data_IF_091098601188
#
_entry.id   IF_091098601188
#
_cell.length_a   1.000
_cell.length_b   1.000
_cell.length_c   1.000
_cell.angle_alpha   90.00
_cell.angle_beta   90.00
_cell.angle_gamma   90.00
#
_symmetry.space_group_name_H-M   'P 1'
#
loop_
_entity.id
_entity.type
_entity.pdbx_description
1 polymer ?
#
# COMPACT_ATOMS: atom_id res chain seq x y z
N UNK A 1 7.09 7.10 5.52
CA UNK A 1 6.41 7.59 6.29
C UNK A 1 5.54 8.60 5.70
N UNK A 2 3.88 8.80 5.98
CA UNK A 2 3.37 10.48 4.94
C UNK A 2 4.03 11.67 5.57
N UNK A 3 3.91 12.55 5.04
CA UNK A 3 4.81 13.62 5.40
C UNK A 3 4.04 15.34 4.40
N UNK A 4 3.18 16.08 5.32
CA UNK A 4 2.79 16.97 4.86
C UNK A 4 3.31 17.52 3.40
N UNK A 5 2.61 17.53 1.95
CA UNK A 5 2.98 17.69 0.53
C UNK A 5 2.08 18.15 0.23
N UNK A 6 2.06 19.65 0.26
CA UNK A 6 1.34 20.55 -0.53
C UNK A 6 2.01 20.13 -2.22
N UNK A 7 1.12 19.41 -2.94
CA UNK A 7 1.91 18.99 -4.86
C UNK A 7 1.68 20.72 -5.08
N UNK A 8 2.57 21.39 -5.78
CA UNK A 8 2.71 22.03 -6.80
C UNK A 8 2.32 21.53 -7.99
N UNK A 9 1.53 22.20 -8.60
CA UNK A 9 1.25 21.73 -9.85
C UNK A 9 2.03 22.58 -10.95
N UNK A 10 2.80 21.39 -11.47
CA UNK A 10 3.51 21.50 -12.78
C UNK A 10 3.25 20.13 -13.76
N UNK A 11 3.10 20.20 -14.86
CA UNK A 11 3.15 19.03 -15.98
C UNK A 11 3.65 17.87 -15.40
N UNK A 12 4.82 17.99 -14.84
CA UNK A 12 5.98 16.45 -14.50
C UNK A 12 4.62 16.22 -13.48
N UNK A 13 4.63 16.62 -12.16
CA UNK A 13 3.72 16.41 -10.92
C UNK A 13 2.47 16.02 -11.64
N UNK A 14 1.33 16.84 -12.11
CA UNK A 14 0.26 15.91 -12.88
C UNK A 14 0.10 15.20 -13.79
N UNK A 15 0.96 14.81 -14.41
CA UNK A 15 1.48 13.55 -14.87
C UNK A 15 1.43 12.15 -14.36
N UNK A 16 2.56 12.74 -13.25
CA UNK A 16 2.64 11.09 -12.12
C UNK A 16 1.41 11.20 -11.38
N UNK A 17 0.68 12.53 -10.78
CA UNK A 17 -0.64 12.33 -10.18
C UNK A 17 -1.66 11.55 -11.08
N UNK A 18 -1.37 11.84 -12.43
CA UNK A 18 -2.68 10.71 -13.21
C UNK A 18 -2.36 9.31 -13.39
N UNK A 19 -1.20 8.77 -13.24
CA UNK A 19 -0.69 7.98 -13.60
C UNK A 19 -0.68 7.30 -11.74
N UNK A 20 -0.73 7.62 -10.33
CA UNK A 20 -1.02 7.64 -9.48
C UNK A 20 -2.45 7.10 -9.04
N UNK A 21 -3.19 7.83 -9.88
CA UNK A 21 -4.69 7.44 -9.80
C UNK A 21 -5.58 6.76 -10.46
N UNK A 22 -4.46 6.14 -11.64
CA UNK A 22 -4.98 4.79 -12.88
C UNK A 22 -4.83 3.79 -11.52
N UNK A 23 -4.18 4.09 -10.40
CA UNK A 23 -3.86 2.56 -9.44
C UNK A 23 -5.28 2.47 -8.58
N UNK A 24 -6.22 3.14 -9.05
CA UNK A 24 -7.39 3.19 -8.01
C UNK A 24 -8.52 2.90 -9.16
N UNK A 25 -8.60 2.97 -10.49
CA UNK A 25 -9.27 2.36 -11.02
C UNK A 25 -9.72 0.75 -11.00
N UNK A 26 -11.41 0.73 -10.68
CA UNK A 26 -11.72 -0.21 -10.22
C UNK A 26 -11.95 -1.34 -11.58
N UNK A 27 -12.08 -2.58 -10.88
CA UNK A 27 -11.90 -3.68 -12.28
C UNK A 27 -13.76 -3.87 -12.03
N UNK A 28 -14.61 -3.51 -13.26
CA UNK A 28 -15.92 -3.37 -13.13
C UNK A 28 -16.68 -4.16 -14.19
N UNK A 29 -15.68 -5.04 -15.44
CA UNK A 29 -15.78 -5.46 -16.24
C UNK A 29 -16.67 -6.23 -16.29
N UNK A 30 -16.67 -7.37 -14.85
CA UNK A 30 -17.13 -8.40 -14.57
C UNK A 30 -19.05 -7.70 -14.11
N UNK A 31 -19.31 -6.38 -13.53
CA UNK A 31 -20.56 -5.74 -13.70
C UNK A 31 -20.88 -5.29 -14.72
N UNK A 32 -20.25 -5.00 -15.96
CA UNK A 32 -20.92 -4.30 -17.39
C UNK A 32 -21.20 -5.39 -18.07
N UNK A 33 -20.89 -6.74 -17.79
CA UNK A 33 -20.96 -7.88 -18.91
C UNK A 33 -22.42 -8.30 -18.49
N UNK A 34 -23.49 -7.93 -17.14
CA UNK A 34 -24.66 -8.38 -16.87
C UNK A 34 -25.40 -7.08 -16.64
N UNK A 35 -26.27 -6.78 -17.69
CA UNK A 35 -27.31 -5.82 -17.62
C UNK A 35 -27.95 -5.02 -16.12
N UNK A 36 -28.26 -6.25 -15.44
CA UNK A 36 -28.96 -6.15 -13.97
C UNK A 36 -27.68 -5.66 -13.22
N UNK A 37 -26.44 -5.88 -13.42
CA UNK A 37 -25.53 -5.23 -12.35
C UNK A 37 -25.00 -3.81 -12.74
N UNK A 38 -25.22 -3.95 -14.11
CA UNK A 38 -24.91 -2.22 -14.69
C UNK A 38 -25.73 -1.87 -14.13
N UNK A 39 -27.01 -1.66 -13.97
CA UNK A 39 -28.03 -0.77 -13.51
C UNK A 39 -28.08 -0.45 -11.91
N UNK A 40 -27.48 -1.61 -11.29
CA UNK A 40 -27.44 -1.39 -9.89
C UNK A 40 -26.11 -0.31 -9.67
N UNK A 41 -24.61 -0.65 -10.55
CA UNK A 41 -23.64 0.21 -10.47
C UNK A 41 -24.02 1.59 -10.50
N UNK A 42 -24.86 1.70 -11.67
CA UNK A 42 -25.31 3.35 -12.11
C UNK A 42 -26.47 3.70 -10.92
N UNK A 43 -26.89 2.91 -10.49
CA UNK A 43 -27.82 3.59 -8.86
C UNK A 43 -26.98 3.85 -7.98
N UNK A 44 -26.15 2.97 -7.79
CA UNK A 44 -24.89 3.03 -6.75
C UNK A 44 -24.29 4.27 -6.75
N UNK A 45 -23.56 4.55 -7.96
CA UNK A 45 -22.81 6.00 -8.54
C UNK A 45 -23.64 6.99 -8.67
N UNK A 46 -25.10 7.32 -8.36
CA UNK A 46 -25.33 8.51 -8.20
C UNK A 46 -25.49 8.92 -6.65
N UNK A 47 -25.52 9.99 -6.64
CA UNK A 47 -25.34 11.36 -5.11
C UNK A 47 -26.28 10.18 -3.94
N UNK A 48 -27.48 9.97 -4.33
CA UNK A 48 -28.38 9.26 -3.49
C UNK A 48 -28.04 8.09 -2.92
N UNK A 49 -27.57 7.14 -4.26
CA UNK A 49 -26.67 5.34 -3.97
C UNK A 49 -25.63 5.99 -2.91
N UNK A 50 -24.77 6.50 -2.85
CA UNK A 50 -23.61 6.94 -2.40
C UNK A 50 -23.98 6.98 -0.92
N UNK A 51 -24.93 8.14 -0.60
CA UNK A 51 -25.54 8.73 0.56
C UNK A 51 -25.99 7.33 1.18
N UNK A 52 -26.98 6.42 0.62
CA UNK A 52 -27.54 5.30 1.18
C UNK A 52 -26.26 3.83 1.58
N UNK A 53 -25.10 3.73 0.89
CA UNK A 53 -23.82 3.00 1.03
C UNK A 53 -23.28 3.57 2.30
N UNK A 54 -22.94 4.98 2.17
CA UNK A 54 -22.61 5.83 3.34
C UNK A 54 -23.26 5.45 4.64
N UNK A 55 -24.69 5.46 4.40
CA UNK A 55 -25.59 5.18 5.21
C UNK A 55 -25.70 4.03 6.15
N UNK A 56 -25.57 2.69 5.41
CA UNK A 56 -25.48 1.54 6.01
C UNK A 56 -24.56 1.41 6.43
N UNK A 57 -23.12 1.93 6.18
CA UNK A 57 -21.85 1.98 6.76
C UNK A 57 -21.72 3.15 8.01
N UNK A 58 -23.26 3.57 8.64
CA UNK A 58 -23.39 4.63 9.75
C UNK A 58 -21.75 4.40 10.73
N UNK A 59 -22.04 5.37 11.47
CA UNK A 59 -20.88 5.68 12.63
C UNK A 59 -20.79 4.20 13.94
N UNK A 60 -22.03 3.82 13.84
CA UNK A 60 -22.19 2.56 14.75
C UNK A 60 -21.57 1.30 14.29
N UNK A 61 -21.73 1.25 12.77
CA UNK A 61 -21.45 -0.07 12.22
C UNK A 61 -20.06 0.27 11.74
N UNK A 62 -19.71 1.46 11.69
CA UNK A 62 -17.56 1.68 11.42
C UNK A 62 -17.10 1.37 12.62
N UNK A 63 -17.59 1.76 13.82
CA UNK A 63 -17.12 1.89 15.16
C UNK A 63 -17.02 -0.08 15.41
N UNK A 64 -17.75 -0.68 15.38
CA UNK A 64 -18.07 -2.17 15.09
C UNK A 64 -17.23 -2.89 14.45
N UNK A 65 -17.19 -2.27 13.27
CA UNK A 65 -16.19 -3.02 12.06
C UNK A 65 -14.75 -2.85 12.66
N UNK A 66 -14.07 -1.21 12.91
CA UNK A 66 -12.87 -1.26 13.56
C UNK A 66 -12.68 -1.75 14.99
N UNK A 67 -13.79 -2.07 15.74
CA UNK A 67 -13.47 -3.01 17.17
C UNK A 67 -13.23 -4.22 16.99
N UNK A 68 -13.84 -5.05 15.86
CA UNK A 68 -13.24 -6.11 15.33
C UNK A 68 -12.62 -6.16 14.52
N UNK A 69 -11.65 -5.35 13.90
CA UNK A 69 -10.85 -5.23 13.20
C UNK A 69 -9.55 -5.23 13.89
N UNK A 70 -9.02 -4.62 14.95
CA UNK A 70 -8.89 -5.07 16.24
C UNK A 70 -8.66 -6.18 16.72
N UNK A 71 -9.60 -7.03 17.61
CA UNK A 71 -9.59 -8.27 17.52
C UNK A 71 -8.69 -9.43 16.74
N UNK A 72 -9.41 -9.44 15.20
CA UNK A 72 -8.47 -9.64 13.94
C UNK A 72 -7.31 -9.62 14.49
N UNK A 73 -6.87 -8.22 14.28
CA UNK A 73 -5.64 -7.90 14.57
C UNK A 73 -4.89 -8.52 15.56
N UNK A 74 -5.43 -8.35 16.76
CA UNK A 74 -4.68 -8.89 17.70
C UNK A 74 -4.38 -10.43 17.90
N UNK A 75 -5.35 -11.14 17.39
CA UNK A 75 -5.37 -12.17 17.22
C UNK A 75 -4.23 -12.82 16.10
N UNK A 76 -3.64 -11.91 15.36
CA UNK A 76 -2.72 -12.27 14.21
C UNK A 76 -1.66 -11.75 14.77
N UNK A 77 -1.53 -10.94 15.84
CA UNK A 77 -0.25 -10.71 16.54
C UNK A 77 0.07 -11.54 17.70
N UNK A 78 -0.48 -12.36 18.22
CA UNK A 78 -1.00 -12.72 19.80
C UNK A 78 0.28 -13.36 20.19
N UNK A 79 1.27 -14.01 19.04
CA UNK A 79 2.98 -15.09 19.35
C UNK A 79 3.37 -14.09 19.46
N UNK A 80 2.96 -12.49 19.36
CA UNK A 80 4.52 -11.52 20.02
C UNK A 80 4.33 -11.15 21.28
N UNK A 81 4.52 -10.86 22.14
CA UNK A 81 4.35 -10.47 23.25
C UNK A 81 4.83 -8.97 23.33
N UNK A 82 3.56 -8.51 24.05
CA UNK A 82 3.45 -6.94 23.87
C UNK A 82 3.56 -6.02 22.74
N UNK A 83 3.10 -6.53 22.42
CA UNK A 83 2.84 -5.39 20.47
C UNK A 83 2.30 -4.25 21.08
N UNK A 84 1.24 -4.29 21.73
CA UNK A 84 0.16 -2.78 22.24
C UNK A 84 -0.10 -3.17 23.57
N UNK A 85 -0.21 -2.09 24.53
CA UNK A 85 -1.23 -2.44 25.43
C UNK A 85 -2.56 -2.16 24.91
N UNK A 86 -3.98 -2.59 25.62
CA UNK A 86 -5.18 -2.11 25.47
C UNK A 86 -5.71 -0.41 25.47
N UNK A 87 -4.87 0.28 25.97
CA UNK A 87 -5.30 1.76 25.71
C UNK A 87 -4.64 2.32 24.53
N UNK A 88 -3.02 1.80 23.61
CA UNK A 88 -3.01 2.37 22.75
C UNK A 88 -3.56 1.45 21.51
N UNK A 89 -4.34 0.57 21.83
CA UNK A 89 -4.93 -0.30 21.06
C UNK A 89 -6.07 0.34 20.76
N UNK A 90 -6.78 0.76 21.39
CA UNK A 90 -8.03 1.59 21.50
C UNK A 90 -7.90 2.70 20.70
N UNK A 91 -6.79 3.48 21.34
CA UNK A 91 -6.67 4.82 20.74
C UNK A 91 -6.27 4.83 19.13
N UNK A 92 -5.73 3.78 18.45
CA UNK A 92 -5.44 3.45 17.12
C UNK A 92 -6.62 3.32 16.64
N UNK A 93 -7.39 2.35 17.34
CA UNK A 93 -9.14 1.97 16.49
C UNK A 93 -10.07 3.11 16.42
N UNK A 94 -9.83 3.96 17.34
CA UNK A 94 -10.36 5.66 17.24
C UNK A 94 -9.75 6.18 16.30
N UNK A 95 -8.85 6.19 16.29
CA UNK A 95 -8.12 7.25 15.06
C UNK A 95 -8.68 6.51 13.91
N UNK A 96 -8.60 5.01 13.47
CA UNK A 96 -9.12 4.41 12.40
C UNK A 96 -10.12 4.99 11.77
N UNK A 97 -11.80 4.36 13.39
CA UNK A 97 -12.62 5.20 12.87
C UNK A 97 -12.96 6.29 12.35
N UNK A 98 -12.06 7.54 12.70
CA UNK A 98 -12.05 8.76 12.16
C UNK A 98 -11.90 8.45 11.05
N UNK A 99 -10.71 8.77 10.64
CA UNK A 99 -10.11 8.11 8.98
C UNK A 99 -11.31 7.27 8.20
N UNK A 100 -12.26 6.57 8.64
CA UNK A 100 -13.14 5.81 7.74
C UNK A 100 -14.30 6.84 7.99
N UNK A 101 -14.73 7.51 8.81
CA UNK A 101 -15.94 8.26 8.91
C UNK A 101 -15.76 9.77 7.99
N UNK A 102 -14.65 10.45 7.64
CA UNK A 102 -13.89 11.12 6.96
C UNK A 102 -14.28 10.60 5.25
N UNK A 103 -13.30 9.44 5.41
CA UNK A 103 -13.92 8.95 4.19
C UNK A 103 -15.41 8.34 3.65
N UNK A 104 -16.11 8.02 4.43
CA UNK A 104 -17.37 8.16 3.66
C UNK A 104 -17.99 9.47 3.59
N UNK A 105 -17.49 10.59 4.63
CA UNK A 105 -18.05 12.16 4.44
C UNK A 105 -17.66 12.27 2.98
N UNK A 106 -16.41 11.67 2.19
CA UNK A 106 -15.61 12.36 1.37
C UNK A 106 -16.50 11.52 0.00
N UNK A 107 -16.62 10.15 0.06
CA UNK A 107 -17.07 9.08 -0.48
C UNK A 107 -18.56 9.51 -1.44
N UNK A 108 -19.94 10.35 -0.09
CA UNK A 108 -21.02 10.64 -0.21
C UNK A 108 -21.35 11.56 -1.28
N UNK A 109 -20.22 12.73 -1.11
CA UNK A 109 -20.39 13.87 -1.85
C UNK A 109 -20.00 14.13 -2.90
N UNK A 110 -18.95 12.97 -3.47
CA UNK A 110 -18.34 12.91 -4.67
C UNK A 110 -19.58 12.00 -5.73
N UNK A 111 -19.58 12.64 -6.61
CA UNK A 111 -20.18 11.94 -8.07
C UNK A 111 -19.49 11.70 -9.10
N UNK A 112 -19.04 10.28 -9.38
CA UNK A 112 -18.11 10.15 -10.47
C UNK A 112 -18.93 10.04 -11.73
N UNK A 113 -18.11 10.71 -12.83
CA UNK A 113 -18.88 10.99 -14.12
C UNK A 113 -18.86 9.46 -14.49
N UNK A 114 -19.82 8.57 -14.36
CA UNK A 114 -19.75 7.30 -15.40
C UNK A 114 -20.02 7.38 -17.07
N UNK A 115 -18.81 7.19 -17.61
CA UNK A 115 -19.31 7.06 -19.07
C UNK A 115 -19.30 6.32 -19.64
N UNK A 116 -20.26 5.57 -19.96
CA UNK A 116 -20.30 4.19 -20.49
C UNK A 116 -20.66 4.22 -21.88
N UNK A 117 -19.50 3.52 -22.75
CA UNK A 117 -19.17 3.43 -24.13
C UNK A 117 -18.61 2.10 -24.74
N UNK A 118 -19.55 1.27 -25.15
CA UNK A 118 -19.41 -0.11 -26.06
C UNK A 118 -18.90 -0.97 -24.86
N UNK A 119 -19.68 -0.83 -23.48
CA UNK A 119 -19.25 -1.70 -22.30
C UNK A 119 -18.59 -1.68 -21.86
N UNK A 120 -17.49 -1.03 -22.64
CA UNK A 120 -16.03 -0.09 -21.27
C UNK A 120 -16.56 1.01 -20.83
N UNK A 121 -16.12 1.19 -19.66
CA UNK A 121 -16.05 2.61 -18.74
C UNK A 121 -14.55 3.60 -19.45
N UNK A 122 -15.11 4.07 -19.92
CA UNK A 122 -14.34 5.04 -20.70
C UNK A 122 -13.24 6.46 -19.35
N UNK A 123 -14.04 7.02 -18.61
CA UNK A 123 -13.14 7.50 -17.20
C UNK A 123 -13.98 7.24 -15.97
N UNK A 124 -13.50 5.84 -15.10
CA UNK A 124 -14.17 6.38 -13.59
C UNK A 124 -12.45 6.08 -13.04
N UNK A 125 -12.50 7.49 -12.55
CA UNK A 125 -11.03 7.67 -11.38
C UNK A 125 -11.64 7.97 -10.22
N UNK A 126 -11.27 7.37 -9.37
CA UNK A 126 -11.78 7.98 -7.61
C UNK A 126 -11.52 9.81 -8.49
N UNK A 127 -12.20 10.60 -7.42
CA UNK A 127 -11.79 12.42 -7.61
C UNK A 127 -10.14 12.24 -7.49
N UNK A 128 -10.12 13.07 -8.47
CA UNK A 128 -8.69 13.71 -8.57
C UNK A 128 -7.68 13.18 -7.13
N UNK A 129 -6.87 12.20 -7.25
CA UNK A 129 -6.17 11.63 -5.82
C UNK A 129 -5.59 12.10 -4.97
N UNK A 130 -4.95 13.46 -5.42
CA UNK A 130 -4.84 14.86 -5.24
C UNK A 130 -5.46 15.53 -3.88
N UNK A 131 -6.89 15.56 -4.29
CA UNK A 131 -8.00 16.28 -3.63
C UNK A 131 -8.43 15.24 -2.63
N UNK A 132 -8.51 13.54 -2.68
CA UNK A 132 -8.82 12.92 -1.71
C UNK A 132 -7.13 12.98 -1.00
N UNK A 133 -6.32 12.94 -1.08
CA UNK A 133 -4.84 13.12 -0.63
C UNK A 133 -5.15 14.34 0.42
N UNK A 134 -5.08 15.28 -0.11
CA UNK A 134 -4.98 16.74 0.52
C UNK A 134 -6.45 16.32 1.98
N UNK A 135 -7.51 16.01 1.36
CA UNK A 135 -8.49 15.91 2.61
C UNK A 135 -8.56 14.99 3.61
N UNK A 136 -7.94 13.97 3.26
CA UNK A 136 -7.06 12.76 4.25
C UNK A 136 -6.21 13.25 4.76
N UNK A 137 -5.36 13.91 4.45
CA UNK A 137 -3.73 14.16 4.96
C UNK A 137 -4.04 14.58 6.50
N UNK A 138 -4.76 15.53 6.79
CA UNK A 138 -4.67 16.04 8.92
C UNK A 138 -4.86 14.89 9.17
N UNK A 139 -5.77 14.15 9.05
CA UNK A 139 -6.35 12.96 9.93
C UNK A 139 -5.64 11.53 9.67
N UNK A 140 -4.83 10.99 8.52
CA UNK A 140 -3.92 10.09 8.57
C UNK A 140 -2.38 10.48 8.57
N UNK A 141 -1.94 11.39 8.99
CA UNK A 141 -0.94 12.30 9.76
C UNK A 141 -1.01 11.39 11.30
N UNK A 142 -2.43 12.44 11.88
CA UNK A 142 -2.33 12.01 13.40
C UNK A 142 -2.27 10.50 13.45
N UNK A 143 -2.87 9.85 12.51
CA UNK A 143 -3.34 8.59 12.75
C UNK A 143 -1.86 7.77 12.67
N UNK A 144 -1.47 8.01 11.45
CA UNK A 144 -0.09 7.31 11.46
C UNK A 144 0.86 7.97 12.86
N UNK A 145 0.82 9.17 13.58
CA UNK A 145 1.81 9.61 14.61
C UNK A 145 1.04 8.80 15.85
N UNK A 146 0.42 8.01 16.23
CA UNK A 146 0.13 6.89 16.48
C UNK A 146 1.32 5.80 17.13
N UNK A 147 1.67 5.54 16.17
CA UNK A 147 3.31 4.40 16.08
C UNK A 147 4.64 5.53 17.19
N UNK A 148 4.51 6.55 16.75
CA UNK A 148 5.57 7.37 17.85
C UNK A 148 5.67 7.40 18.94
N UNK A 149 3.33 7.58 19.66
CA UNK A 149 3.10 7.75 20.64
C UNK A 149 3.36 6.62 21.57
N UNK A 150 3.22 5.10 20.97
CA UNK A 150 3.45 3.72 21.47
C UNK A 150 4.97 3.77 21.85
N UNK A 151 5.51 4.29 21.35
CA UNK A 151 7.23 4.04 21.63
C UNK A 151 7.90 2.93 20.93
N UNK A 152 7.14 2.00 20.30
CA UNK A 152 7.13 0.89 19.63
C UNK A 152 6.74 1.08 18.20
N UNK A 153 7.76 0.67 17.18
CA UNK A 153 7.23 0.79 15.67
C UNK A 153 6.35 -0.70 14.96
N UNK A 154 5.92 -1.40 15.66
CA UNK A 154 5.21 -2.51 15.83
C UNK A 154 4.31 -2.06 15.68
N UNK A 155 3.58 -1.15 16.52
CA UNK A 155 2.23 -0.62 16.22
C UNK A 155 1.97 0.24 14.58
N UNK A 156 2.84 -0.11 13.95
CA UNK A 156 2.96 0.63 12.45
C UNK A 156 2.17 -0.84 11.82
N UNK A 157 3.03 -2.03 12.02
CA UNK A 157 2.64 -3.33 11.49
C UNK A 157 0.97 -3.69 12.34
N UNK A 158 0.38 -3.38 13.16
CA UNK A 158 -0.28 -3.36 13.93
C UNK A 158 -1.64 -2.39 13.25
N UNK A 159 -0.94 -1.41 12.80
CA UNK A 159 -2.05 0.03 12.41
C UNK A 159 -2.68 -0.38 10.85
N UNK A 160 -1.74 -1.31 9.80
CA UNK A 160 -2.03 -1.07 8.82
C UNK A 160 -2.49 -2.49 8.30
N UNK A 161 -2.35 -3.45 9.50
CA UNK A 161 -3.41 -4.49 9.34
C UNK A 161 -4.77 -4.22 9.68
N UNK A 162 -5.15 -3.27 11.16
CA UNK A 162 -6.26 -3.27 11.52
C UNK A 162 -6.82 -2.15 10.14
N UNK A 163 -6.33 -1.10 9.45
CA UNK A 163 -7.16 -0.88 8.50
C UNK A 163 -7.25 -2.03 7.39
N UNK A 164 -6.41 -2.79 6.79
CA UNK A 164 -7.04 -4.04 5.66
C UNK A 164 -8.39 -4.82 6.52
N UNK A 165 -7.85 -5.30 7.86
CA UNK A 165 -9.29 -5.80 8.58
C UNK A 165 -10.80 -5.17 8.49
N UNK A 166 -10.32 -3.67 8.48
CA UNK A 166 -11.65 -3.24 8.64
C UNK A 166 -12.09 -2.77 7.06
N UNK A 167 -11.47 -2.77 6.36
CA UNK A 167 -11.76 -2.86 4.83
C UNK A 167 -12.28 -3.74 4.47
N UNK A 168 -11.75 -5.12 4.92
CA UNK A 168 -12.67 -6.52 4.88
C UNK A 168 -14.34 -6.54 5.07
N UNK A 169 -14.01 -6.26 6.76
CA UNK A 169 -15.55 -6.14 7.12
C UNK A 169 -15.93 -5.22 6.46
N UNK A 170 -16.25 -3.90 6.43
CA UNK A 170 -16.96 -2.97 5.83
C UNK A 170 -17.21 -3.41 4.07
N UNK A 171 -16.53 -4.16 3.31
CA UNK A 171 -16.79 -4.88 2.04
C UNK A 171 -17.46 -5.78 2.26
N UNK A 172 -17.79 -6.50 3.34
CA UNK A 172 -18.47 -8.00 3.79
C UNK A 172 -20.24 -7.66 3.75
N UNK A 173 -20.50 -5.93 3.66
CA UNK A 173 -21.55 -5.12 4.07
C UNK A 173 -22.65 -4.86 3.00
N UNK A 174 -21.73 -4.85 1.93
CA UNK A 174 -21.91 -4.30 0.61
C UNK A 174 -22.29 -5.46 -0.54
N UNK A 175 -22.61 -4.27 -1.39
CA UNK A 175 -23.24 -5.33 -2.75
C UNK A 175 -22.21 -5.21 -3.67
N UNK A 176 -22.17 -6.15 -4.50
CA UNK A 176 -21.17 -6.22 -5.60
C UNK A 176 -21.06 -4.85 -6.38
N UNK A 177 -21.58 -3.99 -6.57
CA UNK A 177 -21.91 -2.56 -7.37
C UNK A 177 -21.20 -1.53 -6.03
N UNK A 178 -21.77 -1.47 -4.70
CA UNK A 178 -21.30 -0.97 -4.01
C UNK A 178 -20.15 -1.30 -3.61
N UNK A 179 -19.30 -2.00 -3.38
CA UNK A 179 -17.70 -2.80 -2.92
C UNK A 179 -17.29 -2.21 -4.31
N UNK A 180 -17.39 -2.33 -5.82
CA UNK A 180 -17.12 -1.88 -7.06
C UNK A 180 -16.62 -0.21 -6.82
N UNK A 181 -17.83 0.71 -5.91
CA UNK A 181 -17.53 1.67 -5.95
C UNK A 181 -16.79 2.37 -4.67
N UNK A 182 -17.20 1.72 -3.69
CA UNK A 182 -15.55 1.99 -2.38
C UNK A 182 -14.71 1.43 -2.48
N UNK A 183 -14.23 -0.27 -3.13
CA UNK A 183 -12.83 -0.54 -3.33
C UNK A 183 -11.81 0.47 -3.09
N UNK A 184 -11.86 1.18 -4.56
CA UNK A 184 -10.84 2.18 -4.87
C UNK A 184 -10.63 3.50 -3.75
N UNK A 185 -11.82 3.80 -2.64
CA UNK A 185 -11.23 4.77 -1.35
C UNK A 185 -10.44 3.96 -0.08
N UNK A 186 -10.97 2.89 0.14
CA UNK A 186 -10.24 1.95 0.91
C UNK A 186 -8.86 1.39 0.65
N UNK A 187 -8.85 1.08 -0.67
CA UNK A 187 -7.33 0.81 -0.91
C UNK A 187 -6.84 1.96 -1.01
N UNK A 188 -6.82 3.05 -1.34
CA UNK A 188 -6.24 4.93 -1.44
C UNK A 188 -5.71 4.98 0.00
N UNK A 189 -6.67 4.43 1.09
CA UNK A 189 -6.44 4.69 2.72
C UNK A 189 -5.16 3.69 2.96
N UNK A 190 -5.49 2.40 2.15
CA UNK A 190 -4.24 1.49 3.02
C UNK A 190 -3.30 2.26 2.23
N UNK A 191 -2.83 2.20 0.89
CA UNK A 191 -1.72 2.41 0.65
C UNK A 191 -1.20 3.85 1.04
N UNK A 192 -1.83 4.73 1.43
CA UNK A 192 -1.44 5.81 1.80
C UNK A 192 -0.83 6.20 3.47
N UNK A 193 -1.19 5.29 3.97
CA UNK A 193 -0.35 5.20 5.32
C UNK A 193 0.80 3.81 5.54
N UNK A 194 0.55 3.00 4.23
CA UNK A 194 2.12 1.85 4.04
C UNK A 194 3.05 2.69 3.14
N UNK A 195 2.65 3.11 2.07
CA UNK A 195 3.24 3.68 0.56
C UNK A 195 3.55 5.16 0.75
N UNK A 196 4.45 5.45 0.51
CA UNK A 196 5.20 6.92 -0.24
C UNK A 196 4.12 7.59 -1.52
N UNK A 197 3.56 6.91 -2.03
CA UNK A 197 3.52 7.43 -3.55
C UNK A 197 2.75 8.76 -3.26
N UNK A 198 2.65 9.63 -2.81
CA UNK A 198 2.20 11.17 -2.59
C UNK A 198 3.85 12.05 -2.84
N UNK A 199 4.53 11.33 -2.24
CA UNK A 199 5.66 11.69 -1.77
C UNK A 199 6.41 12.20 -3.50
N UNK A 200 6.43 10.65 -3.55
CA UNK A 200 6.86 9.83 -5.39
C UNK A 200 6.24 11.44 -6.28
N UNK A 201 4.97 11.82 -6.09
CA UNK A 201 4.38 12.56 -6.90
C UNK A 201 5.10 14.13 -6.72
N UNK A 202 5.50 14.10 -5.43
CA UNK A 202 5.22 15.48 -4.58
C UNK A 202 6.75 15.88 -5.46
N UNK A 203 7.92 15.20 -5.65
CA UNK A 203 8.81 14.99 -5.75
C UNK A 203 9.67 15.02 -7.68
N UNK A 204 8.58 14.60 -8.41
CA UNK A 204 8.39 14.91 -9.99
C UNK A 204 8.48 16.72 -10.20
N UNK A 205 7.80 17.13 -8.78
CA UNK A 205 8.64 18.98 -9.19
C UNK A 205 9.75 19.76 -9.96
N UNK A 206 10.53 18.17 -9.35
CA UNK A 206 12.06 18.67 -9.42
C UNK A 206 13.00 17.87 -10.99
N UNK A 207 12.08 17.79 -11.94
CA UNK A 207 12.23 17.12 -12.89
C UNK A 207 11.31 17.45 -14.56
N UNK A 208 12.39 17.63 -15.58
CA UNK A 208 11.67 18.18 -16.95
C UNK A 208 11.00 16.70 -17.27
N UNK A 209 9.77 17.22 -18.02
CA UNK A 209 8.64 16.19 -18.54
C UNK A 209 9.57 15.51 -19.37
N UNK A 210 10.44 15.79 -20.07
CA UNK A 210 11.25 14.89 -20.70
C UNK A 210 12.25 13.56 -20.35
N UNK A 211 12.90 14.69 -19.00
CA UNK A 211 14.02 14.26 -18.07
C UNK A 211 14.08 12.23 -18.26
N UNK A 212 14.91 11.36 -18.44
CA UNK A 212 15.32 9.80 -18.03
C UNK A 212 14.81 9.62 -16.81
N UNK A 213 14.72 10.09 -15.82
CA UNK A 213 14.56 10.16 -14.68
C UNK A 213 12.50 10.15 -14.46
N UNK A 214 12.06 11.29 -15.41
CA UNK A 214 10.54 10.86 -14.73
C UNK A 214 10.34 9.77 -15.95
N UNK A 215 10.75 9.70 -16.53
CA UNK A 215 10.53 8.63 -17.96
C UNK A 215 10.13 7.18 -17.30
N UNK A 216 11.50 6.90 -16.69
CA UNK A 216 11.71 5.87 -15.71
C UNK A 216 10.58 5.56 -14.82
N UNK A 217 9.77 6.78 -14.03
CA UNK A 217 9.24 6.58 -12.95
C UNK A 217 7.92 6.29 -13.71
N UNK A 218 7.42 7.06 -14.78
CA UNK A 218 6.06 6.61 -15.39
C UNK A 218 6.17 5.33 -15.60
N UNK A 219 6.78 4.98 -16.57
CA UNK A 219 6.90 3.25 -16.86
C UNK A 219 6.80 2.31 -15.51
N UNK A 220 7.87 2.38 -14.57
CA UNK A 220 7.71 1.40 -13.23
C UNK A 220 6.17 1.77 -12.42
N UNK A 221 5.97 2.94 -12.31
CA UNK A 221 4.54 3.08 -11.08
C UNK A 221 3.03 2.48 -11.54
N UNK A 222 2.87 2.63 -12.67
CA UNK A 222 1.54 1.81 -13.40
C UNK A 222 2.09 -0.18 -13.21
N UNK A 223 3.63 -0.66 -13.32
CA UNK A 223 3.86 -2.05 -13.63
C UNK A 223 4.24 -2.16 -12.14
N UNK A 224 4.12 -1.66 -10.87
CA UNK A 224 4.36 -2.04 -9.76
C UNK A 224 3.64 -3.17 -9.21
N UNK A 225 2.40 -3.43 -10.03
CA UNK A 225 1.58 -4.05 -9.01
C UNK A 225 1.91 -5.69 -10.22
N UNK A 226 1.45 -5.78 -11.22
CA UNK A 226 2.70 -6.74 -11.66
C UNK A 226 4.47 -7.26 -11.46
N UNK A 227 4.84 -6.51 -11.37
CA UNK A 227 6.02 -6.92 -10.73
C UNK A 227 5.85 -7.45 -9.31
N UNK A 228 5.29 -6.80 -8.37
CA UNK A 228 5.09 -7.43 -6.95
C UNK A 228 4.45 -8.96 -7.20
N UNK A 229 3.46 -8.83 -8.07
CA UNK A 229 3.08 -10.38 -8.34
C UNK A 229 4.03 -11.35 -8.99
N UNK A 230 4.98 -10.91 -10.25
CA UNK A 230 5.76 -11.52 -10.77
C UNK A 230 7.27 -12.31 -9.61
N UNK A 231 7.63 -11.25 -8.90
CA UNK A 231 8.58 -11.54 -7.69
C UNK A 231 7.95 -12.21 -6.18
N UNK A 232 6.45 -12.39 -6.49
CA UNK A 232 5.90 -13.47 -5.61
C UNK A 232 5.85 -14.74 -5.90
N UNK A 233 5.40 -15.19 -7.25
CA UNK A 233 5.30 -15.63 -7.54
C UNK A 233 6.96 -16.62 -7.82
N UNK A 234 7.72 -16.18 -8.21
CA UNK A 234 9.45 -16.31 -8.58
C UNK A 234 9.76 -17.13 -6.64
N UNK A 235 9.24 -16.13 -5.98
CA UNK A 235 9.82 -16.58 -3.98
C UNK A 235 9.05 -17.50 -3.68
N UNK A 236 7.53 -18.18 -4.28
CA UNK A 236 7.10 -19.09 -3.73
C UNK A 236 8.13 -20.56 -4.94
N UNK A 237 8.75 -20.09 -5.82
CA UNK A 237 9.29 -21.08 -6.21
C UNK A 237 10.53 -21.52 -5.67
N UNK A 238 11.17 -20.21 -5.28
CA UNK A 238 12.71 -20.60 -4.75
C UNK A 238 13.00 -20.92 -3.80
N UNK A 239 11.47 -20.64 -2.71
CA UNK A 239 11.14 -21.10 -1.47
C UNK A 239 10.07 -21.83 -0.84
N UNK A 240 10.20 -23.12 -1.36
CA UNK A 240 8.86 -23.68 -1.44
C UNK A 240 8.59 -24.33 -0.24
N UNK A 241 9.60 -24.64 0.63
CA UNK A 241 9.40 -24.73 1.83
C UNK A 241 9.73 -23.75 3.21
N UNK A 242 9.29 -22.11 2.85
CA UNK A 242 9.16 -21.17 3.21
C UNK A 242 8.01 -21.22 4.37
N UNK A 243 7.86 -21.11 5.37
CA UNK A 243 7.07 -21.03 6.80
C UNK A 243 7.05 -19.92 6.91
N UNK A 244 6.14 -18.76 7.86
CA UNK A 244 5.94 -17.77 8.53
C UNK A 244 5.18 -18.58 9.55
N UNK A 245 5.12 -17.94 11.25
CA UNK A 245 4.21 -18.23 12.04
C UNK A 245 2.58 -18.15 11.50
N UNK A 246 2.14 -17.42 10.39
CA UNK A 246 0.91 -17.22 9.92
C UNK A 246 0.74 -18.27 8.84
N UNK A 247 1.98 -19.13 8.62
CA UNK A 247 1.12 -20.10 7.22
C UNK A 247 2.61 -20.26 6.18
N UNK A 248 1.93 -20.80 5.48
CA UNK A 248 2.80 -21.23 4.16
C UNK A 248 2.77 -19.71 3.37
N UNK A 249 4.04 -19.47 2.49
CA UNK A 249 3.59 -18.33 1.65
C UNK A 249 2.39 -18.33 0.59
N UNK A 250 1.93 -19.47 0.37
CA UNK A 250 0.99 -19.73 -0.29
C UNK A 250 -0.51 -20.07 -0.07
N UNK A 251 -0.36 -19.49 1.26
CA UNK A 251 -2.15 -18.90 1.43
C UNK A 251 -2.37 -17.96 1.31
N UNK A 252 -3.87 -17.33 1.04
CA UNK A 252 -4.71 -16.03 0.49
C UNK A 252 -3.89 -14.61 1.43
N UNK A 253 -4.23 -15.63 2.57
CA UNK A 253 -3.67 -13.99 3.85
C UNK A 253 -2.60 -13.46 3.64
N UNK A 254 -1.83 -14.19 3.15
CA UNK A 254 -0.01 -14.03 3.13
C UNK A 254 0.20 -13.07 1.59
N UNK A 255 -0.70 -14.02 1.29
CA UNK A 255 -0.37 -13.67 -0.63
C UNK A 255 -1.17 -11.28 -0.56
N UNK A 256 -1.62 -11.11 -0.01
CA UNK A 256 -2.17 -9.71 0.28
C UNK A 256 -0.91 -9.29 0.82
N UNK A 257 -0.19 -9.36 2.11
CA UNK A 257 0.69 -8.79 3.00
C UNK A 257 1.61 -8.47 2.30
N UNK A 258 2.17 -9.58 1.26
CA UNK A 258 3.09 -9.83 0.57
C UNK A 258 3.21 -9.10 -0.63
N UNK A 259 2.03 -8.93 -1.24
CA UNK A 259 1.80 -8.12 -2.39
C UNK A 259 2.04 -6.85 -1.98
N UNK A 260 1.70 -6.19 -0.81
CA UNK A 260 1.56 -4.94 -0.29
C UNK A 260 2.52 -4.59 0.30
N UNK A 261 3.93 -5.10 0.85
CA UNK A 261 4.89 -5.40 0.84
C UNK A 261 6.42 -4.93 0.13
N UNK A 262 5.43 -5.83 -1.61
CA UNK A 262 6.52 -5.39 -2.60
C UNK A 262 6.15 -4.49 -3.19
N UNK A 263 5.09 -3.53 -3.04
CA UNK A 263 4.58 -2.56 -3.87
C UNK A 263 5.07 -1.50 -2.81
N UNK A 264 5.12 -1.58 -1.55
CA UNK A 264 5.99 -0.40 -0.82
C UNK A 264 7.62 -0.39 -1.40
N UNK A 265 7.75 -1.40 -1.08
CA UNK A 265 9.45 -1.55 -1.52
C UNK A 265 9.88 -0.62 -2.69
N UNK A 266 8.88 -1.12 -3.60
CA UNK A 266 9.29 -0.54 -4.48
C UNK A 266 8.99 1.32 -5.00
N UNK A 267 7.87 1.35 -4.18
CA UNK A 267 7.36 3.39 -3.86
C UNK A 267 8.87 3.57 -3.34
N UNK A 268 9.27 3.20 -2.25
CA UNK A 268 10.66 3.48 -1.21
C UNK A 268 11.86 3.35 -2.41
N UNK A 269 11.87 2.68 -3.66
CA UNK A 269 13.38 2.88 -4.29
C UNK A 269 12.53 4.34 -5.11
N UNK A 270 11.62 3.63 -5.27
CA UNK A 270 11.30 5.42 -6.50
C UNK A 270 11.44 6.51 -6.04
N UNK A 271 10.92 6.59 -4.67
CA UNK A 271 10.94 7.36 -3.94
C UNK A 271 12.26 8.09 -3.60
N UNK A 272 13.45 7.24 -3.34
CA UNK A 272 14.60 7.40 -2.86
C UNK A 272 15.67 7.82 -4.24
N UNK A 273 15.04 7.64 -5.37
CA UNK A 273 15.15 7.94 -6.89
C UNK A 273 15.43 9.16 -7.39
N UNK A 274 14.26 9.81 -6.98
CA UNK A 274 14.02 11.07 -7.36
C UNK A 274 14.12 11.82 -6.37
N UNK A 275 14.69 11.65 -4.86
CA UNK A 275 15.18 12.27 -4.38
C UNK A 275 16.69 12.37 -4.38
N UNK A 276 16.77 12.00 -4.81
CA UNK A 276 18.28 11.19 -4.90
C UNK A 276 19.09 10.68 -3.86
N UNK A 277 18.51 9.63 -2.87
CA UNK A 277 19.38 9.62 -1.93
C UNK A 277 18.57 8.54 -1.37
N UNK A 278 19.28 7.41 -0.57
CA UNK A 278 18.77 6.35 0.64
C UNK A 278 17.99 6.52 1.34
N UNK A 279 18.05 8.10 2.18
CA UNK A 279 17.65 8.06 3.23
C UNK A 279 16.39 7.78 3.69
N UNK A 280 15.36 8.06 2.39
CA UNK A 280 13.75 7.27 2.84
C UNK A 280 14.00 5.96 3.02
N UNK A 281 14.86 5.33 2.17
CA UNK A 281 14.99 3.37 3.11
C UNK A 281 15.44 3.64 4.29
N UNK A 282 16.60 4.03 4.23
CA UNK A 282 17.53 3.99 5.58
C UNK A 282 16.50 4.32 7.00
N UNK A 283 15.85 5.54 6.84
CA UNK A 283 15.80 5.71 8.05
C UNK A 283 14.01 5.31 8.18
N UNK A 284 13.27 5.32 7.19
CA UNK A 284 11.83 4.88 7.34
C UNK A 284 11.24 3.22 6.67
N UNK A 285 11.87 3.09 5.63
CA UNK A 285 11.83 1.47 5.60
C UNK A 285 12.44 0.59 6.40
N UNK A 286 13.73 0.98 6.33
CA UNK A 286 14.30 -0.36 7.18
C UNK A 286 13.87 -0.78 8.87
N UNK A 287 13.43 0.43 9.79
CA UNK A 287 13.04 0.39 11.06
C UNK A 287 11.96 -0.40 11.09
N UNK A 288 10.93 -0.51 9.65
CA UNK A 288 9.69 -1.04 9.55
C UNK A 288 9.85 -2.58 9.63
N UNK A 289 10.66 -2.86 8.65
CA UNK A 289 11.43 -4.21 8.10
C UNK A 289 12.04 -4.63 9.18
N UNK A 290 12.57 -4.61 9.75
CA UNK A 290 13.76 -5.36 10.86
C UNK A 290 12.58 -5.49 12.18
N UNK A 291 12.10 -4.80 12.03
CA UNK A 291 10.94 -4.84 13.55
C UNK A 291 10.22 -5.91 13.05
N UNK A 292 9.57 -6.31 12.00
CA UNK A 292 8.58 -7.69 11.43
C UNK A 292 9.83 -8.83 11.12
N UNK A 293 10.89 -9.10 10.91
CA UNK A 293 11.70 -9.58 10.78
C UNK A 293 11.95 -10.14 12.18
N UNK A 294 12.20 -9.72 13.10
CA UNK A 294 12.73 -9.80 14.30
C UNK A 294 11.45 -10.40 15.52
N UNK A 295 9.76 -9.75 14.83
CA UNK A 295 8.85 -10.23 15.39
C UNK A 295 8.27 -11.31 15.24
N UNK A 296 8.26 -11.52 13.74
CA UNK A 296 7.99 -12.42 13.31
C UNK A 296 8.72 -13.97 13.17
N UNK A 297 10.15 -13.73 13.49
CA UNK A 297 10.43 -14.87 13.51
C UNK A 297 11.34 -15.35 11.54
N UNK A 298 10.59 -14.24 10.84
CA UNK A 298 11.39 -14.26 9.57
C UNK A 298 12.68 -14.47 9.09
N UNK A 299 13.14 -16.05 8.36
CA UNK A 299 14.51 -15.97 7.85
C UNK A 299 14.96 -15.15 7.35
N UNK A 300 16.19 -14.27 7.78
CA UNK A 300 16.51 -13.16 7.08
C UNK A 300 17.08 -13.48 5.60
N UNK A 301 17.24 -15.10 5.13
CA UNK A 301 17.35 -15.79 4.13
C UNK A 301 16.13 -15.27 3.15
N UNK A 302 15.01 -15.41 3.45
CA UNK A 302 13.66 -14.41 2.85
C UNK A 302 13.90 -13.27 2.50
N UNK A 303 14.48 -12.22 3.28
CA UNK A 303 14.06 -10.80 3.42
C UNK A 303 15.52 -10.75 2.11
N UNK A 304 16.59 -11.18 2.01
CA UNK A 304 17.99 -11.07 1.38
C UNK A 304 17.36 -11.73 -0.37
N UNK A 305 16.71 -12.48 -0.57
CA UNK A 305 16.02 -13.19 -1.81
C UNK A 305 14.97 -12.50 -2.55
N UNK A 306 14.34 -11.88 -1.38
CA UNK A 306 13.21 -10.85 -1.76
C UNK A 306 13.41 -9.82 -2.53
N UNK A 307 14.34 -8.84 -1.24
CA UNK A 307 15.25 -7.90 -2.21
C UNK A 307 16.29 -8.19 -3.57
N UNK A 308 17.23 -9.44 -3.40
CA UNK A 308 17.78 -9.72 -4.53
C UNK A 308 16.75 -10.08 -6.00
N UNK A 309 15.19 -10.63 -5.99
CA UNK A 309 14.48 -10.63 -6.91
C UNK A 309 13.77 -9.60 -7.22
N UNK A 310 13.66 -8.87 -6.48
CA UNK A 310 12.46 -7.79 -6.59
C UNK A 310 13.44 -6.61 -7.33
N UNK A 311 14.91 -6.53 -6.96
CA UNK A 311 15.98 -5.87 -7.85
C UNK A 311 15.65 -5.89 -9.09
N UNK A 312 16.33 -7.55 -10.01
CA UNK A 312 16.42 -8.02 -10.36
C UNK A 312 15.27 -8.18 -11.45
N UNK A 313 13.88 -8.21 -11.32
CA UNK A 313 12.44 -8.27 -11.84
C UNK A 313 12.46 -6.45 -12.27
N UNK A 314 12.19 -5.48 -11.06
CA UNK A 314 12.04 -3.93 -11.36
C UNK A 314 13.34 -3.64 -12.87
N UNK A 315 14.55 -4.55 -12.84
CA UNK A 315 15.53 -3.56 -13.59
C UNK A 315 15.91 -4.54 -15.24
N UNK A 316 14.83 -5.83 -14.93
CA UNK A 316 14.34 -6.19 -16.22
C UNK A 316 13.23 -6.02 -16.79
N UNK A 317 12.53 -4.58 -16.08
CA UNK A 317 11.75 -4.17 -17.35
C UNK A 317 12.13 -2.90 -17.90
N UNK A 318 13.16 -2.37 -17.80
CA UNK A 318 14.17 -1.21 -18.47
C UNK A 318 14.83 -1.64 -19.59
N UNK A 319 15.18 -0.83 -20.28
CA UNK A 319 16.21 -0.53 -21.05
C UNK A 319 17.52 -0.31 -20.11
N UNK A 320 18.74 -0.47 -20.76
CA UNK A 320 20.01 -0.79 -20.56
C UNK A 320 20.40 0.60 -19.69
N UNK A 321 19.87 1.96 -20.68
CA UNK A 321 20.39 3.51 -19.84
C UNK A 321 19.35 3.57 -18.42
N UNK A 322 17.57 3.31 -18.57
CA UNK A 322 17.39 3.53 -17.19
C UNK A 322 17.97 2.43 -16.11
N UNK A 323 18.34 1.47 -16.78
CA UNK A 323 18.80 0.39 -15.68
C UNK A 323 19.56 0.67 -14.55
N UNK A 324 21.13 1.62 -15.72
CA UNK A 324 22.16 1.93 -15.01
C UNK A 324 21.75 3.40 -13.92
N UNK A 325 20.76 4.14 -14.36
CA UNK A 325 19.84 4.93 -13.33
C UNK A 325 19.43 4.38 -12.20
N UNK A 326 18.84 3.24 -12.10
CA UNK A 326 17.86 2.90 -11.29
C UNK A 326 18.66 1.80 -10.26
N UNK A 327 20.08 1.38 -10.76
CA UNK A 327 20.82 0.37 -9.82
C UNK A 327 21.49 0.79 -8.83
N UNK A 328 21.48 2.05 -8.21
CA UNK A 328 22.28 2.60 -7.26
C UNK A 328 21.29 2.54 -6.36
N UNK A 329 19.97 2.64 -6.83
CA UNK A 329 18.91 2.47 -5.46
C UNK A 329 18.19 1.29 -5.70
N UNK A 330 18.14 0.38 -6.29
CA UNK A 330 18.35 -1.20 -5.77
C UNK A 330 19.13 -1.83 -5.04
N UNK A 331 20.51 -2.06 -5.91
CA UNK A 331 21.57 -2.02 -4.93
C UNK A 331 22.17 -1.51 -3.48
N UNK A 332 21.54 -0.33 -3.42
CA UNK A 332 21.55 0.31 -2.15
C UNK A 332 21.01 0.05 -0.69
N UNK A 333 19.67 -0.09 -1.24
CA UNK A 333 19.13 -1.19 -0.91
C UNK A 333 19.05 -2.36 -0.58
N UNK A 334 19.42 -3.19 -1.25
CA UNK A 334 20.02 -4.23 -0.74
C UNK A 334 21.11 -4.31 0.51
N UNK A 335 22.37 -3.22 0.25
CA UNK A 335 23.59 -2.99 1.44
C UNK A 335 22.49 -2.60 2.62
N UNK A 336 21.47 -1.74 2.72
CA UNK A 336 21.45 -1.56 3.92
C UNK A 336 20.20 -1.98 4.39
N UNK A 337 19.59 -3.21 3.84
CA UNK A 337 19.48 -4.43 4.53
C UNK A 337 20.05 -5.34 5.20
N UNK A 338 21.15 -5.86 4.41
CA UNK A 338 22.75 -6.48 4.99
C UNK A 338 22.74 -5.73 6.00
N UNK A 339 23.38 -4.69 6.00
CA UNK A 339 23.41 -3.89 6.98
C UNK A 339 23.18 -3.69 8.08
N UNK A 340 21.27 -3.60 8.32
CA UNK A 340 21.06 -3.96 9.43
C UNK A 340 21.32 -5.43 10.03
N UNK A 341 20.90 -6.42 9.21
CA UNK A 341 21.06 -7.31 9.39
C UNK A 341 22.37 -8.04 10.22
N UNK A 342 23.39 -7.38 9.87
CA UNK A 342 24.56 -7.59 10.99
C UNK A 342 24.21 -6.58 12.16
N UNK A 343 23.91 -5.80 12.06
CA UNK A 343 23.81 -5.10 13.30
C UNK A 343 23.00 -5.79 14.51
N UNK A 344 21.85 -6.64 13.88
CA UNK A 344 21.06 -7.46 14.72
C UNK A 344 21.49 -8.31 15.21
N UNK A 345 22.76 -9.04 14.96
CA UNK A 345 24.05 -10.22 15.47
C UNK A 345 23.29 -11.34 14.64
N UNK A 346 23.04 -11.29 13.30
CA UNK A 346 22.89 -12.37 12.07
C UNK A 346 24.19 -12.18 11.10
N UNK A 347 25.33 -12.59 11.97
CA UNK A 347 26.50 -13.19 11.26
C UNK A 347 26.19 -14.60 10.36
N UNK A 348 26.56 -14.32 8.44
CA UNK A 348 27.10 -15.07 7.73
C UNK A 348 26.75 -16.56 8.34
N UNK A 349 26.32 -17.87 8.76
CA UNK A 349 27.35 -18.96 8.48
C UNK A 349 27.98 -18.82 7.05
N UNK A 350 29.27 -19.13 7.13
CA UNK A 350 30.03 -19.19 6.13
C UNK A 350 30.08 -20.77 5.67
N UNK A 351 28.78 -21.16 5.01
CA UNK A 351 29.16 -22.45 4.25
C UNK A 351 30.83 -22.14 3.44
N UNK A 352 31.17 -22.39 4.08
CA UNK A 352 32.63 -23.61 3.17
C UNK A 352 32.51 -23.92 2.48
N UNK A 353 31.95 -24.03 1.15
CA UNK A 353 32.02 -24.91 -0.08
C UNK A 353 33.55 -25.78 0.52
N UNK A 354 33.27 -26.88 1.49
CA UNK A 354 34.77 -27.37 1.09
C UNK A 354 34.54 -28.54 -0.05
N UNK A 355 35.10 -28.21 -0.86
CA UNK A 355 35.96 -28.96 -2.40
C UNK A 355 35.02 -29.49 -3.40
#
# INVERSE_FOLDING_TARGET
>A
MLKSSKIVKTSSTERLLNIWARRYTPGISSLLAHNSSCDQLLKAATLEGRALTANKLREKMLDVNCQMAWIQTKNLYSYIPNVLDLSEARRITQFAFRVYKKLMEIYQQQSPKIEIENNTLSQWVIPAVEELAYALEPILIVFQEQHVASKDWRSLGFMTSQLNFTNQLILKKLTSAEQALLTPYLKFVEEQVAMPWQRVCFNAVNYELDSPQLKLVEQMMPAASEIAQSVYRQLIELLPNSRSRRGKLTERGITHSCSRDLNMFQAYILLCFLEQSLTPIEQELIPLCAMVVEGVEIKWELTQKWCEVLASEMESRLDSEQKELLKPYTQGMKQVFFKERRSLGFTEEITVDIV
#
